data_IF_453177438320
#
_entry.id   IF_453177438320
#
_cell.length_a   1.000
_cell.length_b   1.000
_cell.length_c   1.000
_cell.angle_alpha   90.00
_cell.angle_beta   90.00
_cell.angle_gamma   90.00
#
_symmetry.space_group_name_H-M   'P 1'
#
loop_
_entity.id
_entity.type
_entity.pdbx_description
1 polymer ?
#
# COMPACT_ATOMS: atom_id res chain seq x y z
N UNK A 1 3.21 -15.13 13.75
CA UNK A 1 4.04 -14.66 12.70
C UNK A 1 3.36 -13.50 11.91
N UNK A 2 3.96 -12.24 11.99
CA UNK A 2 3.31 -10.90 11.48
C UNK A 2 3.92 -10.39 9.96
N UNK A 3 3.11 -10.60 9.46
CA UNK A 3 3.51 -9.95 7.79
C UNK A 3 4.53 -9.02 7.88
N UNK A 4 5.07 -8.86 6.97
CA UNK A 4 6.18 -7.59 6.54
C UNK A 4 6.05 -6.85 5.55
N UNK A 5 6.00 -5.66 5.45
CA UNK A 5 5.62 -4.93 4.50
C UNK A 5 6.39 -5.49 3.01
N UNK A 6 7.98 -5.88 3.03
CA UNK A 6 8.59 -6.65 1.94
C UNK A 6 7.79 -8.00 1.44
N UNK A 7 7.21 -8.39 2.34
CA UNK A 7 6.76 -10.00 1.36
C UNK A 7 4.96 -9.74 1.24
N UNK A 8 4.22 -8.75 1.76
CA UNK A 8 3.45 -8.02 0.93
C UNK A 8 3.32 -7.68 -0.30
N UNK A 9 4.35 -6.90 -0.56
CA UNK A 9 4.38 -6.31 -1.84
C UNK A 9 4.85 -7.35 -2.79
N UNK A 10 5.84 -8.44 -2.69
CA UNK A 10 5.96 -9.15 -3.23
C UNK A 10 5.01 -10.08 -3.68
N UNK A 11 4.04 -10.89 -2.81
CA UNK A 11 2.56 -11.13 -3.12
C UNK A 11 1.52 -10.41 -3.74
N UNK A 12 1.42 -8.89 -3.70
CA UNK A 12 0.93 -8.16 -4.52
C UNK A 12 1.90 -8.44 -6.10
N UNK A 13 2.89 -8.23 -6.36
CA UNK A 13 3.26 -7.91 -7.76
C UNK A 13 3.37 -9.51 -8.30
N UNK A 14 3.58 -10.66 -7.48
CA UNK A 14 3.15 -11.92 -8.33
C UNK A 14 1.52 -12.28 -8.53
N UNK A 15 0.55 -11.44 -7.42
CA UNK A 15 -0.86 -11.48 -7.96
C UNK A 15 -1.50 -10.74 -8.62
N UNK A 16 -1.07 -9.79 -8.86
CA UNK A 16 -1.71 -8.60 -9.82
C UNK A 16 -0.64 -8.28 -10.82
N UNK A 17 0.38 -9.22 -11.04
CA UNK A 17 1.51 -8.85 -12.34
C UNK A 17 1.42 -6.88 -12.15
N UNK A 18 0.95 -5.95 -13.42
CA UNK A 18 1.80 -5.06 -14.25
C UNK A 18 0.16 -4.43 -13.90
N UNK A 19 -0.85 -4.84 -13.59
CA UNK A 19 -1.80 -4.11 -13.57
C UNK A 19 -1.92 -3.54 -12.00
N UNK A 20 -1.00 -3.53 -10.98
CA UNK A 20 -0.83 -2.64 -10.37
C UNK A 20 0.62 -1.82 -10.53
N UNK A 21 0.30 -0.62 -10.38
CA UNK A 21 2.19 0.42 -10.23
C UNK A 21 2.18 0.10 -8.21
N UNK A 22 3.25 -0.10 -8.26
CA UNK A 22 3.96 0.14 -6.88
C UNK A 22 4.68 1.24 -6.18
N UNK A 23 4.42 2.07 -5.68
CA UNK A 23 5.63 3.09 -5.37
C UNK A 23 5.95 3.21 -3.57
N UNK A 24 7.10 3.19 -3.40
CA UNK A 24 7.54 3.62 -2.00
C UNK A 24 7.72 4.96 -1.23
N UNK A 25 6.77 5.39 -0.41
CA UNK A 25 7.10 6.56 -0.37
C UNK A 25 7.77 6.51 0.83
N UNK A 26 9.06 7.57 1.36
CA UNK A 26 9.66 7.72 2.54
C UNK A 26 9.20 9.04 3.18
N UNK A 27 8.34 8.91 4.11
CA UNK A 27 8.09 10.18 4.80
C UNK A 27 8.85 11.05 5.30
N UNK A 28 10.65 10.60 5.38
CA UNK A 28 11.40 11.41 5.54
C UNK A 28 12.21 12.13 3.97
N UNK A 29 11.44 12.06 3.09
CA UNK A 29 11.97 13.01 1.70
C UNK A 29 10.76 13.60 2.14
N UNK A 30 11.64 15.21 2.06
CA UNK A 30 10.68 15.99 1.95
C UNK A 30 10.09 16.81 0.66
N UNK A 31 9.97 15.81 -0.56
CA UNK A 31 9.54 16.62 -1.57
C UNK A 31 8.19 15.10 -1.84
N UNK A 32 7.76 14.29 -0.58
CA UNK A 32 6.73 13.97 -0.56
C UNK A 32 5.60 14.58 1.01
N UNK A 33 6.28 15.59 1.54
CA UNK A 33 5.21 16.56 2.30
C UNK A 33 4.13 16.59 2.07
N UNK A 34 3.62 16.93 0.64
CA UNK A 34 2.44 16.80 0.50
C UNK A 34 1.15 16.14 0.56
N UNK A 35 1.92 14.73 0.32
CA UNK A 35 1.59 13.32 0.23
C UNK A 35 0.86 12.92 1.70
N UNK A 36 1.98 13.18 3.13
CA UNK A 36 1.78 13.38 4.40
C UNK A 36 0.57 14.13 4.95
N UNK A 37 0.25 15.53 4.08
CA UNK A 37 -1.01 16.19 4.30
C UNK A 37 -2.11 15.34 3.75
N UNK A 38 -1.91 15.23 2.38
CA UNK A 38 -2.79 14.86 1.54
C UNK A 38 -3.61 13.70 2.03
N UNK A 39 -3.07 12.44 2.77
CA UNK A 39 -3.33 11.44 2.98
C UNK A 39 -3.61 11.35 4.65
N UNK A 40 -3.46 12.37 5.75
CA UNK A 40 -2.97 12.50 6.93
C UNK A 40 -2.38 11.37 7.17
N UNK A 41 -1.49 11.04 6.69
CA UNK A 41 -0.20 9.50 7.25
C UNK A 41 0.65 10.46 8.06
N UNK A 42 0.63 9.53 9.69
CA UNK A 42 2.14 10.00 10.54
C UNK A 42 3.35 9.93 9.45
N UNK A 43 4.28 10.57 9.84
CA UNK A 43 5.66 10.21 9.78
C UNK A 43 5.81 8.59 10.30
N UNK A 44 5.97 8.14 11.27
CA UNK A 44 6.09 7.00 12.08
C UNK A 44 5.01 5.93 11.45
N UNK A 45 4.42 5.67 10.60
CA UNK A 45 3.40 4.97 10.71
C UNK A 45 3.40 4.19 9.09
N UNK A 46 3.25 3.11 8.66
CA UNK A 46 3.15 2.43 7.52
C UNK A 46 1.64 2.56 7.40
N UNK A 47 1.34 3.35 5.37
CA UNK A 47 0.08 3.49 5.13
C UNK A 47 0.16 2.85 3.71
N UNK A 48 -1.21 2.48 3.40
CA UNK A 48 -1.69 2.02 1.88
C UNK A 48 -1.96 2.77 1.34
N UNK A 49 -2.05 3.28 0.64
CA UNK A 49 -2.61 4.18 -0.52
C UNK A 49 -3.09 3.45 -1.97
N UNK A 50 -4.49 3.51 -2.43
CA UNK A 50 -4.71 2.62 -3.54
C UNK A 50 -5.48 4.02 -4.56
N UNK A 51 -5.01 4.28 -6.08
CA UNK A 51 -5.66 5.59 -6.42
C UNK A 51 -6.11 6.76 -5.66
N UNK A 52 -5.05 7.29 -5.20
CA UNK A 52 -5.53 8.41 -3.98
C UNK A 52 -6.43 8.07 -2.58
N UNK A 53 -6.58 6.80 -2.34
CA UNK A 53 -7.72 6.77 -1.61
C UNK A 53 -6.61 5.86 -0.08
N UNK A 54 -6.55 6.44 0.87
CA UNK A 54 -6.19 5.93 2.25
C UNK A 54 -6.69 4.41 2.91
N UNK A 55 -6.48 3.01 1.95
CA UNK A 55 -7.42 1.70 1.99
C UNK A 55 -6.81 1.14 3.69
N UNK A 56 -5.67 1.50 3.91
CA UNK A 56 -5.43 0.75 5.04
C UNK A 56 -3.66 1.76 6.19
N UNK A 57 -3.98 1.75 7.49
CA UNK A 57 -2.86 2.21 8.33
C UNK A 57 -2.07 0.83 8.79
N UNK A 58 -0.91 0.66 9.32
CA UNK A 58 0.14 0.15 9.68
C UNK A 58 0.25 -1.30 8.42
N UNK A 59 0.77 -2.26 9.25
CA UNK A 59 1.07 -3.82 8.03
C UNK A 59 -0.79 -4.55 8.05
N UNK A 60 -1.26 -4.80 6.79
CA UNK A 60 -2.81 -5.45 6.90
C UNK A 60 -2.42 -6.83 6.81
N UNK A 61 -3.40 -7.63 6.92
CA UNK A 61 -3.09 -9.42 6.47
C UNK A 61 -3.12 -9.26 5.24
N UNK A 62 -2.76 -10.30 4.84
CA UNK A 62 -2.74 -10.71 2.96
C UNK A 62 -4.18 -10.47 2.39
N UNK A 63 -4.99 -11.28 2.79
CA UNK A 63 -6.56 -11.70 3.14
C UNK A 63 -7.06 -10.62 2.21
N UNK A 64 -6.75 -9.49 3.54
CA UNK A 64 -7.69 -8.15 3.39
C UNK A 64 -6.71 -7.29 2.61
N UNK A 65 -5.90 -7.26 2.40
CA UNK A 65 -5.26 -6.54 1.39
C UNK A 65 -5.78 -7.02 -0.24
N UNK A 66 -5.72 -8.38 -0.24
CA UNK A 66 -6.18 -9.41 -1.68
C UNK A 66 -7.52 -8.81 -2.06
N UNK A 67 -8.46 -8.79 -1.31
CA UNK A 67 -9.45 -8.45 -1.65
C UNK A 67 -9.75 -7.22 -2.01
N UNK A 68 -9.32 -5.87 -0.95
CA UNK A 68 -9.23 -4.38 -1.51
C UNK A 68 -8.20 -4.43 -3.10
N UNK A 69 -7.44 -5.21 -3.13
CA UNK A 69 -7.03 -4.47 -4.51
C UNK A 69 -7.80 -5.47 -5.80
N UNK A 70 -8.34 -6.41 -5.39
CA UNK A 70 -9.29 -7.64 -6.21
C UNK A 70 -10.35 -6.71 -6.71
N UNK A 71 -11.13 -6.02 -6.14
CA UNK A 71 -11.90 -5.55 -6.22
C UNK A 71 -11.71 -4.27 -7.05
N UNK A 72 -10.69 -3.38 -7.49
CA UNK A 72 -10.22 -2.50 -7.71
C UNK A 72 -9.70 -2.69 -9.37
N UNK A 73 -9.03 -3.90 -9.53
CA UNK A 73 -8.58 -4.43 -10.78
C UNK A 73 -8.53 -5.60 -11.45
N UNK A 74 -9.59 -6.59 -10.82
CA UNK A 74 -10.03 -7.54 -11.22
C UNK A 74 -8.81 -8.53 -10.28
N UNK A 75 -9.39 -9.79 -10.29
CA UNK A 75 -8.61 -10.89 -10.22
C UNK A 75 -8.00 -11.71 -11.51
N UNK A 76 -6.61 -12.37 -11.70
CA UNK A 76 -6.44 -13.13 -12.68
C UNK A 76 -7.30 -13.97 -13.01
#
# INVERSE_FOLDING_TARGET
DRESVADLLVKVRDTFGDRLEIDILDPRCFLWLFDLIRFRVKSTEVAWILDGRLIFRGIPDWAKLEEVLAERVGTA
#
